data_IF_270170712971
#
_entry.id   IF_270170712971
#
_cell.length_a   1.000
_cell.length_b   1.000
_cell.length_c   1.000
_cell.angle_alpha   90.00
_cell.angle_beta   90.00
_cell.angle_gamma   90.00
#
_symmetry.space_group_name_H-M   'P 1'
#
loop_
_entity.id
_entity.type
_entity.pdbx_description
1 polymer ?
#
# COMPACT_ATOMS: atom_id res chain seq x y z
N UNK A 1 -65.96 23.75 -6.94
CA UNK A 1 -65.77 22.54 -6.24
C UNK A 1 -64.86 21.40 -6.64
N UNK A 2 -63.52 21.78 -6.94
CA UNK A 2 -62.64 20.56 -7.10
C UNK A 2 -62.55 19.28 -6.38
N UNK A 3 -63.26 18.24 -6.85
CA UNK A 3 -62.88 16.74 -6.35
C UNK A 3 -61.21 16.38 -6.68
N UNK A 4 -59.75 16.74 -6.06
CA UNK A 4 -58.77 15.99 -5.81
C UNK A 4 -59.24 14.39 -5.31
N UNK A 5 -58.76 13.14 -6.40
CA UNK A 5 -59.18 12.16 -6.16
C UNK A 5 -57.70 11.74 -5.96
N UNK A 6 -57.32 11.21 -4.84
CA UNK A 6 -55.83 10.53 -4.77
C UNK A 6 -55.47 9.26 -5.01
N UNK A 7 -54.21 9.07 -5.92
CA UNK A 7 -54.26 7.37 -6.46
C UNK A 7 -54.15 6.58 -5.31
N UNK A 8 -54.30 5.23 -5.98
CA UNK A 8 -54.49 4.37 -4.68
C UNK A 8 -52.89 3.84 -4.41
N UNK A 9 -52.67 3.86 -3.02
CA UNK A 9 -51.32 3.31 -2.71
C UNK A 9 -50.93 2.23 -3.56
N UNK A 10 -49.83 2.55 -4.49
CA UNK A 10 -49.06 0.95 -5.08
C UNK A 10 -48.24 0.47 -3.46
N UNK A 11 -48.40 -0.75 -3.56
CA UNK A 11 -47.56 -1.29 -2.30
C UNK A 11 -46.71 -1.55 -3.13
N UNK A 12 -45.09 -1.35 -2.30
CA UNK A 12 -44.16 -2.13 -2.86
C UNK A 12 -43.89 -3.44 -3.56
N UNK A 13 -43.54 -3.65 -5.01
CA UNK A 13 -43.58 -5.32 -5.70
C UNK A 13 -42.51 -6.05 -4.51
N UNK A 14 -42.37 -7.33 -4.57
CA UNK A 14 -41.87 -7.93 -3.42
C UNK A 14 -40.48 -8.25 -4.05
N UNK A 15 -39.53 -7.93 -5.17
CA UNK A 15 -38.57 -8.05 -5.60
C UNK A 15 -37.25 -7.36 -6.40
N UNK A 16 -36.97 -6.80 -5.01
CA UNK A 16 -35.48 -6.09 -5.06
C UNK A 16 -34.93 -6.56 -3.79
N UNK A 17 -34.44 -7.69 -3.64
CA UNK A 17 -33.44 -7.85 -2.57
C UNK A 17 -31.84 -7.76 -3.09
N UNK A 18 -31.28 -6.23 -3.51
CA UNK A 18 -30.32 -6.17 -3.82
C UNK A 18 -28.99 -6.95 -3.49
N UNK A 19 -28.22 -7.77 -4.43
CA UNK A 19 -27.26 -8.60 -3.85
C UNK A 19 -26.60 -8.36 -2.80
N UNK A 20 -26.31 -6.64 -2.27
CA UNK A 20 -25.45 -6.55 -0.71
C UNK A 20 -26.33 -6.67 0.32
N UNK A 21 -27.93 -6.94 0.61
CA UNK A 21 -28.59 -7.27 1.60
C UNK A 21 -28.43 -8.78 1.82
N UNK A 22 -28.57 -9.85 0.79
CA UNK A 22 -27.70 -11.62 0.73
C UNK A 22 -26.55 -11.81 1.42
N UNK A 23 -25.60 -10.44 1.29
CA UNK A 23 -24.32 -10.72 1.64
C UNK A 23 -24.36 -10.54 3.16
N UNK A 24 -25.16 -9.39 3.74
CA UNK A 24 -25.64 -8.58 5.12
C UNK A 24 -26.59 -9.90 5.83
N UNK A 25 -27.66 -10.39 5.51
CA UNK A 25 -28.18 -11.49 5.82
C UNK A 25 -27.00 -12.89 6.64
N UNK A 26 -26.22 -13.06 5.18
CA UNK A 26 -24.95 -14.65 5.30
C UNK A 26 -23.92 -13.98 6.45
N UNK A 27 -23.47 -12.60 6.29
CA UNK A 27 -22.46 -12.03 7.52
C UNK A 27 -23.02 -12.39 9.58
N UNK A 28 -24.62 -11.82 9.01
CA UNK A 28 -25.24 -12.20 10.36
C UNK A 28 -25.53 -13.37 10.64
N UNK A 29 -26.08 -14.39 9.90
CA UNK A 29 -25.74 -15.63 10.09
C UNK A 29 -24.50 -16.53 10.38
N UNK A 30 -23.40 -15.88 10.23
CA UNK A 30 -22.22 -16.26 10.26
C UNK A 30 -21.62 -15.99 11.35
N UNK A 31 -21.90 -14.17 11.78
CA UNK A 31 -21.80 -13.58 13.37
C UNK A 31 -22.42 -14.66 14.07
N UNK A 32 -23.50 -14.66 14.03
CA UNK A 32 -23.96 -15.29 15.23
C UNK A 32 -23.83 -17.13 15.48
N UNK A 33 -23.61 -17.84 14.28
CA UNK A 33 -23.19 -18.95 14.50
C UNK A 33 -21.31 -18.85 15.08
N UNK A 34 -20.69 -18.31 14.69
CA UNK A 34 -19.49 -18.31 15.33
C UNK A 34 -19.72 -17.69 17.08
N UNK A 35 -20.71 -16.76 17.28
CA UNK A 35 -20.93 -16.48 18.61
C UNK A 35 -21.75 -17.91 19.41
N UNK A 36 -22.55 -18.53 18.78
CA UNK A 36 -23.01 -19.92 19.38
C UNK A 36 -22.19 -20.52 19.68
N UNK A 37 -20.84 -20.95 19.06
CA UNK A 37 -19.80 -22.00 18.86
C UNK A 37 -18.83 -21.51 19.98
N UNK A 38 -18.14 -20.23 19.97
CA UNK A 38 -18.21 -19.73 21.61
C UNK A 38 -18.98 -19.76 22.60
N UNK A 39 -20.30 -19.71 23.22
CA UNK A 39 -21.19 -20.23 24.00
C UNK A 39 -20.88 -21.45 24.24
N UNK A 40 -20.83 -22.32 22.96
CA UNK A 40 -20.42 -24.16 23.38
C UNK A 40 -19.59 -24.63 24.16
N UNK A 41 -18.45 -23.62 23.61
CA UNK A 41 -17.10 -23.89 24.28
C UNK A 41 -16.80 -23.42 25.77
N UNK A 42 -17.93 -22.05 25.91
CA UNK A 42 -17.30 -22.30 27.23
C UNK A 42 -18.67 -22.59 28.03
N UNK A 43 -19.60 -23.56 27.59
CA UNK A 43 -20.19 -24.73 28.11
C UNK A 43 -19.45 -26.26 27.67
N UNK A 44 -18.44 -26.44 27.69
CA UNK A 44 -17.32 -27.48 27.85
C UNK A 44 -17.12 -27.48 29.16
N UNK A 45 -17.06 -29.18 29.11
CA UNK A 45 -17.73 -29.78 30.69
C UNK A 45 -16.85 -29.30 31.98
N UNK A 46 -17.02 -28.52 32.35
CA UNK A 46 -15.92 -28.29 34.19
C UNK A 46 -17.09 -28.95 35.16
N UNK A 47 -17.52 -29.60 35.17
CA UNK A 47 -18.48 -29.90 36.28
C UNK A 47 -16.38 -31.06 37.40
N UNK A 48 -16.38 -30.00 37.48
CA UNK A 48 -14.86 -30.24 38.69
C UNK A 48 -14.47 -28.71 39.11
N UNK A 49 -14.69 -28.16 40.54
CA UNK A 49 -13.50 -27.29 41.21
C UNK A 49 -13.40 -27.22 42.65
N UNK A 50 -12.35 -27.17 43.27
CA UNK A 50 -10.91 -27.24 43.16
C UNK A 50 -10.27 -28.33 43.99
N UNK A 51 -8.67 -28.59 43.93
CA UNK A 51 -8.02 -28.60 45.28
C UNK A 51 -6.19 -27.92 44.80
N UNK A 52 -5.94 -26.61 45.55
CA UNK A 52 -5.08 -26.22 45.47
C UNK A 52 -3.31 -26.63 46.56
N UNK A 53 -1.98 -26.96 46.04
CA UNK A 53 -1.24 -26.52 46.71
C UNK A 53 0.25 -27.41 46.48
N UNK A 54 1.23 -26.90 46.50
CA UNK A 54 2.08 -25.76 45.59
C UNK A 54 4.06 -26.43 45.99
N UNK A 55 4.78 -25.92 45.71
CA UNK A 55 6.41 -25.83 45.56
C UNK A 55 7.14 -27.00 45.01
N UNK A 56 8.55 -27.70 44.86
CA UNK A 56 9.31 -26.63 44.43
C UNK A 56 10.09 -27.55 43.21
N UNK A 57 11.36 -27.08 42.88
CA UNK A 57 11.92 -28.02 41.49
C UNK A 57 13.11 -28.45 41.84
N UNK A 58 14.02 -29.62 40.93
CA UNK A 58 15.30 -29.33 40.92
C UNK A 58 15.29 -29.91 39.46
N UNK A 59 16.64 -29.54 38.59
CA UNK A 59 16.68 -30.32 37.32
C UNK A 59 18.07 -31.09 36.97
N UNK A 60 17.97 -31.67 35.65
CA UNK A 60 19.31 -32.20 34.86
C UNK A 60 19.13 -33.40 34.43
N UNK A 61 20.33 -33.60 33.35
CA UNK A 61 19.94 -33.68 32.34
C UNK A 61 20.10 -34.69 31.12
N UNK A 62 20.28 -34.58 30.08
CA UNK A 62 20.99 -35.47 29.09
C UNK A 62 20.06 -36.91 28.29
N UNK A 63 19.12 -37.35 27.63
CA UNK A 63 20.04 -37.56 26.34
C UNK A 63 18.94 -37.95 25.09
N UNK A 64 19.31 -37.76 23.89
CA UNK A 64 18.50 -37.46 22.48
C UNK A 64 18.26 -39.03 22.15
N UNK A 65 17.32 -39.03 21.06
CA UNK A 65 17.05 -39.99 20.29
C UNK A 65 15.77 -39.63 19.77
N UNK A 66 15.42 -38.94 18.68
CA UNK A 66 15.48 -39.51 17.07
C UNK A 66 14.02 -39.65 16.68
N UNK A 67 13.29 -38.50 16.06
CA UNK A 67 11.87 -39.31 15.46
C UNK A 67 12.12 -39.34 14.26
N UNK A 68 12.07 -40.34 13.86
CA UNK A 68 11.37 -40.50 12.09
C UNK A 68 11.37 -39.41 11.30
N UNK A 69 11.95 -39.91 10.02
CA UNK A 69 11.20 -39.66 8.51
C UNK A 69 11.36 -40.00 7.76
N UNK A 70 10.40 -41.00 6.34
CA UNK A 70 10.28 -42.28 6.08
C UNK A 70 11.09 -41.27 4.56
N UNK A 71 11.77 -42.32 4.24
CA UNK A 71 12.22 -42.56 2.32
C UNK A 71 11.03 -42.84 1.49
N UNK A 72 11.60 -42.36 0.13
CA UNK A 72 11.20 -43.05 -0.69
C UNK A 72 12.51 -43.03 -1.89
N UNK A 73 12.66 -44.22 -2.64
CA UNK A 73 14.07 -44.41 -3.50
C UNK A 73 13.52 -43.70 -4.68
N UNK A 74 14.28 -43.99 -5.87
CA UNK A 74 14.03 -43.05 -7.19
C UNK A 74 13.29 -44.17 -8.46
N UNK A 75 13.07 -43.35 -9.25
CA UNK A 75 13.22 -43.61 -10.91
C UNK A 75 11.64 -42.90 -11.76
N UNK A 76 12.95 -42.30 -12.45
CA UNK A 76 12.35 -42.55 -14.02
C UNK A 76 12.85 -41.11 -14.68
N UNK A 77 13.87 -41.70 -15.64
CA UNK A 77 14.39 -40.58 -16.39
C UNK A 77 13.35 -40.77 -17.84
N UNK A 78 13.35 -39.43 -18.53
CA UNK A 78 12.57 -39.15 -19.36
C UNK A 78 13.41 -38.05 -20.33
N UNK A 79 14.22 -38.25 -21.44
CA UNK A 79 14.20 -37.59 -22.34
C UNK A 79 13.20 -37.09 -22.85
N UNK A 80 13.06 -35.44 -22.90
CA UNK A 80 12.37 -34.56 -23.60
C UNK A 80 13.18 -33.38 -23.78
N UNK A 81 13.83 -33.11 -24.73
CA UNK A 81 14.42 -32.39 -25.46
C UNK A 81 13.18 -30.82 -26.09
N UNK A 82 13.02 -30.35 -24.82
CA UNK A 82 12.46 -28.97 -25.02
C UNK A 82 13.81 -27.75 -25.07
N UNK A 83 13.94 -26.93 -25.74
CA UNK A 83 14.74 -25.93 -26.02
C UNK A 83 13.82 -24.39 -24.90
N UNK A 84 14.61 -24.45 -24.03
CA UNK A 84 14.09 -23.44 -22.71
C UNK A 84 14.55 -22.24 -23.25
N UNK A 85 13.69 -21.46 -23.55
CA UNK A 85 14.10 -19.95 -23.18
C UNK A 85 14.82 -19.78 -21.99
N UNK A 86 14.93 -18.67 -21.34
CA UNK A 86 16.17 -18.59 -20.44
C UNK A 86 14.34 -18.23 -19.31
N UNK A 87 14.55 -18.91 -18.26
CA UNK A 87 13.40 -18.94 -17.30
C UNK A 87 13.11 -17.36 -16.74
N UNK A 88 12.51 -16.82 -17.34
CA UNK A 88 12.19 -15.61 -16.94
C UNK A 88 11.57 -14.76 -15.29
N UNK A 89 12.67 -14.55 -15.13
CA UNK A 89 12.72 -14.26 -13.30
C UNK A 89 11.17 -13.77 -13.09
N UNK A 90 10.13 -14.35 -12.28
CA UNK A 90 9.09 -13.41 -11.44
C UNK A 90 9.10 -12.17 -11.51
N UNK A 91 8.62 -11.33 -12.45
CA UNK A 91 8.35 -9.99 -12.40
C UNK A 91 8.44 -9.16 -10.65
N UNK A 92 8.72 -8.90 -10.18
CA UNK A 92 8.59 -7.96 -9.12
C UNK A 92 7.23 -7.49 -8.98
N UNK A 93 5.82 -7.65 -7.65
CA UNK A 93 4.95 -7.47 -7.36
C UNK A 93 4.52 -5.79 -7.62
N UNK A 94 3.92 -4.91 -8.61
CA UNK A 94 3.51 -3.72 -8.34
C UNK A 94 2.61 -3.26 -7.92
N UNK A 95 2.79 -2.09 -7.42
CA UNK A 95 1.25 -1.12 -6.44
C UNK A 95 0.65 0.15 -7.73
N UNK A 96 -0.44 -0.08 -7.90
CA UNK A 96 -1.05 1.11 -8.65
C UNK A 96 -1.34 1.85 -7.63
N UNK A 97 -1.19 3.17 -7.23
CA UNK A 97 -1.49 4.16 -6.60
C UNK A 97 -1.55 5.28 -7.28
N UNK A 98 -3.07 6.40 -6.66
CA UNK A 98 -3.04 7.55 -7.32
C UNK A 98 -2.66 8.70 -6.60
N UNK A 99 -1.85 9.70 -6.58
CA UNK A 99 -0.79 10.72 -5.71
C UNK A 99 -1.49 11.63 -6.22
N UNK A 100 -1.16 12.56 -5.36
CA UNK A 100 -1.89 13.75 -5.61
C UNK A 100 -0.37 14.83 -5.92
N UNK A 101 -0.02 15.43 -6.55
CA UNK A 101 1.17 15.97 -7.34
C UNK A 101 1.15 17.23 -6.28
N UNK A 102 2.14 17.56 -5.51
CA UNK A 102 1.90 19.15 -4.53
C UNK A 102 3.40 18.99 -4.12
N UNK A 103 3.58 20.89 -4.94
CA UNK A 103 5.02 21.61 -4.74
C UNK A 103 5.04 22.72 -3.20
N UNK A 104 6.08 22.92 -3.19
CA UNK A 104 6.31 23.58 -1.77
C UNK A 104 6.33 25.05 -2.83
N UNK A 105 5.20 25.91 -2.52
CA UNK A 105 5.56 27.66 -2.53
C UNK A 105 6.36 28.11 -3.25
N UNK A 106 7.26 28.01 -2.33
CA UNK A 106 8.93 28.60 -2.56
C UNK A 106 9.53 27.73 -4.09
N UNK A 107 9.29 26.34 -4.34
CA UNK A 107 9.83 25.74 -5.58
C UNK A 107 9.06 26.09 -6.70
N UNK A 108 7.92 26.99 -6.55
CA UNK A 108 6.89 27.53 -7.85
C UNK A 108 7.82 28.94 -8.20
N UNK A 109 8.12 29.83 -7.63
CA UNK A 109 9.26 30.81 -8.03
C UNK A 109 9.79 30.29 -8.90
N UNK A 110 10.66 28.93 -8.83
CA UNK A 110 11.97 28.81 -9.23
C UNK A 110 11.07 28.16 -10.84
N UNK A 111 10.32 27.33 -10.94
CA UNK A 111 9.46 27.28 -12.39
C UNK A 111 9.58 28.36 -13.19
N UNK A 112 9.06 29.23 -12.51
CA UNK A 112 8.77 30.51 -13.44
C UNK A 112 10.22 30.90 -14.25
N UNK A 113 11.67 30.76 -13.27
CA UNK A 113 12.76 30.91 -13.85
C UNK A 113 13.45 29.93 -15.19
N UNK A 114 12.49 28.78 -14.84
CA UNK A 114 12.64 27.46 -15.60
C UNK A 114 12.22 27.84 -16.72
N UNK A 115 10.94 28.01 -16.48
CA UNK A 115 9.70 28.43 -18.08
C UNK A 115 10.19 29.21 -18.84
N UNK A 116 10.77 30.76 -18.46
CA UNK A 116 11.11 31.86 -18.95
C UNK A 116 12.51 30.89 -19.85
N UNK A 117 13.79 30.33 -18.98
CA UNK A 117 14.82 29.95 -19.78
C UNK A 117 14.48 28.87 -21.11
N UNK A 118 13.09 28.51 -20.98
CA UNK A 118 12.87 27.43 -21.72
C UNK A 118 11.65 27.88 -23.31
N UNK A 119 11.33 29.30 -22.73
CA UNK A 119 10.10 29.78 -23.64
C UNK A 119 8.99 28.81 -23.75
N UNK A 120 8.62 28.28 -22.16
CA UNK A 120 7.37 27.32 -21.99
C UNK A 120 6.55 28.32 -21.10
N UNK A 121 5.14 27.89 -21.06
CA UNK A 121 4.68 28.41 -19.77
C UNK A 121 4.59 27.87 -18.60
N UNK A 122 4.79 28.34 -17.51
CA UNK A 122 4.69 27.51 -16.62
C UNK A 122 4.08 26.35 -16.04
N UNK A 123 2.79 26.22 -16.57
CA UNK A 123 1.84 25.25 -16.19
C UNK A 123 2.49 24.01 -17.24
N UNK A 124 2.79 24.25 -18.53
CA UNK A 124 3.17 23.51 -18.79
C UNK A 124 4.55 22.45 -18.46
N UNK A 125 5.72 23.55 -17.92
CA UNK A 125 6.61 23.27 -17.29
C UNK A 125 6.88 22.03 -15.86
N UNK A 126 5.60 22.69 -15.15
CA UNK A 126 5.01 22.00 -14.01
C UNK A 126 4.25 20.41 -14.22
N UNK A 127 3.79 20.40 -15.34
CA UNK A 127 3.14 18.90 -15.81
C UNK A 127 4.52 18.36 -16.12
N UNK A 128 5.44 18.70 -17.19
CA UNK A 128 6.63 17.94 -17.60
C UNK A 128 7.70 17.53 -16.50
N UNK A 129 8.04 18.24 -16.13
CA UNK A 129 8.40 17.78 -14.32
C UNK A 129 7.71 16.72 -13.22
N UNK A 130 6.32 17.22 -13.12
CA UNK A 130 5.78 16.19 -12.77
C UNK A 130 5.60 15.00 -13.61
N UNK A 131 5.50 14.49 -15.37
CA UNK A 131 5.80 13.47 -15.70
C UNK A 131 7.02 12.93 -15.79
N UNK A 132 8.46 13.56 -15.58
CA UNK A 132 9.65 12.87 -15.24
C UNK A 132 10.21 12.35 -14.24
N UNK A 133 9.31 13.26 -13.21
CA UNK A 133 9.60 12.60 -11.85
C UNK A 133 8.77 10.93 -11.60
N UNK A 134 7.51 11.19 -12.04
CA UNK A 134 7.18 10.04 -12.32
C UNK A 134 7.86 9.07 -12.86
N UNK A 135 8.68 9.30 -13.88
CA UNK A 135 9.05 7.98 -14.56
C UNK A 135 10.76 7.93 -13.97
N UNK A 136 11.20 8.62 -13.26
CA UNK A 136 12.08 8.28 -11.77
C UNK A 136 12.05 7.50 -11.17
N UNK A 137 10.54 8.06 -10.57
CA UNK A 137 10.17 7.54 -9.29
C UNK A 137 9.66 5.87 -9.55
N UNK A 138 9.81 5.76 -10.85
CA UNK A 138 8.89 4.03 -11.18
C UNK A 138 10.44 2.90 -11.52
N UNK A 139 12.11 3.80 -11.88
CA UNK A 139 13.00 3.43 -11.79
C UNK A 139 13.68 3.22 -10.75
N UNK A 140 13.14 3.73 -9.60
CA UNK A 140 13.81 3.22 -8.42
C UNK A 140 13.55 2.06 -8.16
N UNK A 141 15.25 1.14 -7.67
CA UNK A 141 15.25 -0.26 -7.97
C UNK A 141 14.81 -0.88 -6.34
N UNK A 142 15.51 -0.03 -5.33
CA UNK A 142 15.28 -0.73 -3.58
C UNK A 142 15.63 0.54 -2.47
N UNK A 143 16.06 -0.01 -1.74
CA UNK A 143 16.49 1.13 0.03
C UNK A 143 17.71 2.25 -0.54
N UNK A 144 18.84 2.01 -0.89
CA UNK A 144 19.30 2.83 -1.39
C UNK A 144 19.07 4.01 -2.01
N UNK A 145 17.91 3.97 -2.94
CA UNK A 145 17.59 5.23 -3.98
C UNK A 145 16.35 5.95 -2.69
N UNK A 146 15.73 5.37 -1.90
CA UNK A 146 14.79 5.56 -1.01
C UNK A 146 15.33 6.29 -0.46
N UNK A 147 16.36 5.67 0.21
CA UNK A 147 17.58 6.65 1.63
C UNK A 147 18.28 7.61 0.96
N UNK A 148 18.79 7.74 -0.23
CA UNK A 148 19.12 8.91 -0.88
C UNK A 148 18.04 10.17 -1.04
N UNK A 149 16.62 9.88 -1.32
CA UNK A 149 15.62 11.03 -1.47
C UNK A 149 14.97 11.25 -0.01
N UNK A 150 15.26 10.64 1.08
CA UNK A 150 14.70 10.66 2.19
C UNK A 150 14.79 11.77 2.84
N UNK A 151 16.30 12.39 3.18
CA UNK A 151 15.94 13.88 3.80
C UNK A 151 15.34 15.07 3.32
N UNK A 152 15.17 15.06 1.94
CA UNK A 152 14.39 16.23 1.22
C UNK A 152 12.63 15.50 1.13
N UNK A 153 12.56 13.92 1.11
CA UNK A 153 11.26 13.99 1.26
C UNK A 153 10.78 14.25 2.50
N UNK A 154 11.31 14.09 3.58
CA UNK A 154 11.41 14.37 5.10
C UNK A 154 10.83 15.48 5.08
N UNK A 155 11.61 16.56 4.51
CA UNK A 155 11.64 17.96 5.02
C UNK A 155 9.95 18.22 3.91
N UNK A 156 9.51 17.65 2.85
CA UNK A 156 8.28 17.82 2.17
C UNK A 156 7.18 17.75 2.88
N UNK A 157 7.78 16.26 3.81
CA UNK A 157 6.09 15.89 4.85
C UNK A 157 6.09 16.84 5.75
N UNK A 158 6.68 17.02 6.24
CA UNK A 158 6.94 17.97 7.18
C UNK A 158 5.83 19.62 6.87
N UNK A 159 6.30 19.87 6.18
CA UNK A 159 5.72 21.47 5.06
C UNK A 159 3.74 20.71 5.42
N UNK A 160 3.50 22.06 5.75
CA UNK A 160 2.18 22.59 6.03
C UNK A 160 0.91 22.65 4.84
N UNK A 161 -0.21 22.37 4.97
CA UNK A 161 -0.86 22.75 3.29
C UNK A 161 -0.88 24.01 2.78
N UNK A 162 -0.99 25.47 3.68
CA UNK A 162 -0.70 26.60 3.28
C UNK A 162 0.56 26.66 2.49
N UNK A 163 1.48 25.99 2.82
CA UNK A 163 2.88 26.07 1.81
C UNK A 163 3.18 25.33 0.79
N UNK A 164 2.05 24.45 0.34
CA UNK A 164 1.78 23.70 -0.71
C UNK A 164 0.92 23.53 -1.58
N UNK A 165 1.61 24.36 -3.30
CA UNK A 165 0.41 23.98 -3.70
C UNK A 165 -0.07 22.45 -4.75
N UNK A 166 -1.08 22.41 -4.77
CA UNK A 166 -2.18 21.33 -5.10
C UNK A 166 -2.39 21.17 -6.51
N UNK A 167 -1.74 20.09 -7.13
CA UNK A 167 -1.44 20.02 -8.54
C UNK A 167 -2.55 18.72 -8.65
N UNK A 168 -2.30 17.96 -10.38
CA UNK A 168 -3.27 17.18 -10.97
C UNK A 168 -2.83 15.85 -10.07
N UNK A 169 -4.00 14.84 -9.83
CA UNK A 169 -3.71 13.82 -9.20
C UNK A 169 -3.38 13.16 -10.24
N UNK A 170 -2.39 12.04 -10.32
CA UNK A 170 -1.36 10.99 -11.43
C UNK A 170 -1.53 9.88 -10.56
N UNK A 171 -1.44 8.60 -11.65
CA UNK A 171 -1.40 7.48 -11.35
C UNK A 171 0.06 6.86 -11.35
N UNK A 172 0.72 6.38 -10.36
CA UNK A 172 1.84 6.09 -10.29
C UNK A 172 2.04 4.55 -10.18
N UNK A 173 2.80 3.59 -10.87
CA UNK A 173 2.87 2.15 -10.19
C UNK A 173 4.57 1.94 -10.00
N UNK A 174 4.93 1.70 -8.65
CA UNK A 174 5.83 0.99 -7.29
C UNK A 174 5.57 -0.10 -7.45
N UNK A 175 7.43 -0.40 -7.51
CA UNK A 175 7.47 -1.58 -6.96
C UNK A 175 7.07 -1.98 -5.28
N UNK A 176 6.50 -3.29 -4.57
CA UNK A 176 6.12 -3.16 -2.87
C UNK A 176 7.52 -2.88 -2.29
N UNK A 177 8.97 -3.53 -2.95
CA UNK A 177 10.19 -3.31 -2.25
C UNK A 177 10.30 -1.92 -1.90
N UNK A 178 10.17 -0.97 -3.10
CA UNK A 178 10.77 0.20 -3.26
C UNK A 178 9.53 1.25 -2.42
N UNK A 179 7.94 1.01 -2.10
CA UNK A 179 7.26 1.59 -1.53
C UNK A 179 7.71 1.31 0.25
N UNK A 180 7.92 -0.21 0.47
CA UNK A 180 8.38 -0.62 2.32
C UNK A 180 9.26 0.56 2.40
N UNK A 181 10.47 0.60 1.54
CA UNK A 181 11.70 1.30 1.78
C UNK A 181 11.20 2.76 2.13
N UNK A 182 10.84 3.16 1.11
CA UNK A 182 9.92 4.77 1.40
C UNK A 182 9.21 5.12 2.50
N UNK A 183 8.55 4.08 3.42
CA UNK A 183 8.42 4.30 4.41
C UNK A 183 9.39 4.42 5.63
N UNK A 184 10.19 3.20 5.24
CA UNK A 184 11.35 2.65 6.68
C UNK A 184 12.26 3.87 6.45
N UNK A 185 12.85 4.76 5.39
CA UNK A 185 13.17 5.47 5.01
C UNK A 185 12.69 7.09 6.09
N UNK A 186 11.74 6.80 5.85
CA UNK A 186 11.21 8.18 6.53
C UNK A 186 10.67 7.88 8.06
N UNK A 187 10.97 7.03 8.23
CA UNK A 187 11.05 6.44 10.21
C UNK A 187 9.49 5.66 10.17
N UNK A 188 9.11 5.61 9.26
CA UNK A 188 7.39 4.79 9.48
C UNK A 188 7.53 3.41 9.05
N UNK A 189 7.91 2.55 10.14
CA UNK A 189 8.08 1.02 9.86
C UNK A 189 7.07 0.88 10.58
N UNK A 190 5.59 0.67 10.63
CA UNK A 190 4.76 -0.02 11.10
C UNK A 190 3.44 0.79 10.19
N UNK A 191 4.55 1.44 8.75
CA UNK A 191 3.21 1.87 7.86
C UNK A 191 2.26 2.66 8.23
N UNK A 192 2.33 3.72 9.03
CA UNK A 192 0.62 4.46 9.33
C UNK A 192 0.36 5.26 8.28
N UNK A 193 1.40 6.27 8.11
CA UNK A 193 1.18 7.23 6.63
C UNK A 193 0.77 6.34 5.45
N UNK A 194 -0.34 7.35 5.09
CA UNK A 194 -0.67 6.68 3.91
C UNK A 194 0.34 6.94 2.67
N UNK A 195 0.07 5.55 1.68
CA UNK A 195 0.91 4.96 0.88
C UNK A 195 1.12 6.84 -0.06
N UNK A 196 0.46 7.34 -0.79
CA UNK A 196 -0.21 8.13 -1.56
C UNK A 196 0.81 9.61 -0.94
N UNK A 197 0.73 9.37 0.12
CA UNK A 197 1.60 10.73 1.56
C UNK A 197 2.95 10.66 1.10
N UNK A 198 3.30 9.40 1.15
CA UNK A 198 5.04 8.81 1.39
C UNK A 198 5.45 9.07 -0.31
N UNK A 199 4.65 8.31 -0.94
CA UNK A 199 4.60 8.47 -2.66
C UNK A 199 5.21 9.70 -3.43
N UNK A 200 4.03 10.90 -2.52
CA UNK A 200 3.75 12.29 -2.88
C UNK A 200 4.99 12.73 -2.63
N UNK A 201 5.79 12.71 -1.79
CA UNK A 201 7.17 13.67 -0.64
C UNK A 201 7.83 13.18 -1.54
N UNK A 202 8.21 11.70 -1.72
CA UNK A 202 9.03 11.29 -2.44
C UNK A 202 9.27 11.96 -4.10
N UNK A 203 7.63 11.63 -5.25
CA UNK A 203 7.59 12.53 -5.78
C UNK A 203 8.52 14.02 -6.03
N UNK A 204 7.85 14.63 -5.16
CA UNK A 204 7.87 16.07 -5.30
C UNK A 204 9.49 16.43 -4.45
N UNK A 205 10.46 15.30 -3.58
CA UNK A 205 11.90 15.59 -3.49
C UNK A 205 12.77 15.28 -5.07
N UNK A 206 12.02 14.08 -5.61
CA UNK A 206 12.73 14.08 -7.28
C UNK A 206 12.92 15.52 -8.30
N UNK A 207 11.11 16.05 -8.23
CA UNK A 207 10.94 17.07 -8.99
C UNK A 207 11.70 18.56 -8.87
N UNK A 208 11.76 18.31 -7.05
CA UNK A 208 12.75 19.96 -6.96
C UNK A 208 14.30 19.67 -6.90
N UNK A 209 14.20 18.30 -7.09
CA UNK A 209 16.26 18.04 -7.45
C UNK A 209 16.23 18.43 -9.20
N UNK A 210 15.32 17.71 -9.95
CA UNK A 210 15.15 18.02 -11.18
C UNK A 210 15.31 19.82 -11.41
N UNK A 211 13.82 20.91 -10.83
CA UNK A 211 14.05 22.28 -10.82
C UNK A 211 15.68 22.45 -10.88
N UNK A 212 16.40 22.66 -9.98
CA UNK A 212 17.65 22.97 -9.31
C UNK A 212 18.33 22.17 -10.33
N UNK A 213 18.19 21.65 -10.79
CA UNK A 213 19.60 20.87 -12.20
C UNK A 213 19.38 21.34 -13.44
N UNK A 214 17.84 21.97 -13.27
CA UNK A 214 17.69 22.79 -14.77
C UNK A 214 17.87 24.33 -14.50
N UNK A 215 18.08 24.91 -13.78
CA UNK A 215 18.36 26.70 -13.23
C UNK A 215 20.15 26.52 -13.43
N UNK A 216 20.73 25.58 -12.94
CA UNK A 216 22.16 25.50 -13.15
C UNK A 216 22.19 25.15 -14.55
N UNK A 217 22.02 24.62 -15.24
CA UNK A 217 22.09 24.36 -16.76
C UNK A 217 21.88 26.14 -17.57
N UNK A 218 20.47 26.62 -17.15
CA UNK A 218 20.08 27.89 -17.57
C UNK A 218 20.76 29.10 -17.53
N UNK A 219 21.30 28.65 -16.57
CA UNK A 219 22.23 30.10 -15.83
C UNK A 219 23.54 30.14 -16.05
N UNK A 220 23.97 29.46 -17.26
CA UNK A 220 25.44 29.64 -17.78
C UNK A 220 25.83 30.06 -18.87
#
# INVERSE_FOLDING_TARGET
MSRYRLPPRVAPSPATEEPGQQNAASRLRSSRAAQARLLQERRGPDGAVPTPDPLSPKPAPVAAEQVVTPQPAPQAASDGTRSGKPKTQPKAPKRKLVVLFRLPVAAVADISLVAAASGLPPDYVIKALAKEGRATLRQLIGAEDAHALAPSARQIRNLTADQMTTGEAMTVYLRLTVLEAMHDALGDPWRIEPRATVVGAFLTAIVIRRIAARRAEGGG
#
